data_IF_466954090791
#
_entry.id   IF_466954090791
#
_cell.length_a   1.000
_cell.length_b   1.000
_cell.length_c   1.000
_cell.angle_alpha   90.00
_cell.angle_beta   90.00
_cell.angle_gamma   90.00
#
_symmetry.space_group_name_H-M   'P 1'
#
loop_
_entity.id
_entity.type
_entity.pdbx_description
1 polymer ?
#
# COMPACT_ATOMS: atom_id res chain seq x y z
N UNK A 1 -20.70 9.94 -5.36
CA UNK A 1 -20.86 9.20 -6.71
C UNK A 1 -20.14 7.98 -5.60
N UNK A 2 -21.05 6.53 -5.60
CA UNK A 2 -20.61 5.74 -5.11
C UNK A 2 -20.66 4.44 -6.01
N UNK A 3 -19.45 3.53 -6.05
CA UNK A 3 -19.81 2.17 -6.95
C UNK A 3 -19.48 1.12 -6.22
N UNK A 4 -20.37 0.55 -5.95
CA UNK A 4 -20.76 -0.71 -4.96
C UNK A 4 -19.81 -2.02 -5.79
N UNK A 5 -18.96 -2.03 -6.61
CA UNK A 5 -18.10 -2.87 -7.14
C UNK A 5 -17.36 -2.49 -8.52
N UNK A 6 -16.37 -3.57 -8.74
CA UNK A 6 -15.24 -3.53 -9.74
C UNK A 6 -16.37 -3.26 -11.72
N UNK A 7 -17.62 -3.38 -11.21
CA UNK A 7 -18.33 -3.66 -12.54
C UNK A 7 -18.88 -2.37 -13.13
N UNK A 8 -19.08 -1.32 -11.74
CA UNK A 8 -19.86 -0.18 -11.93
C UNK A 8 -18.70 0.45 -12.22
N UNK A 9 -17.63 0.49 -11.49
CA UNK A 9 -16.23 1.82 -11.64
C UNK A 9 -15.76 0.93 -13.25
N UNK A 10 -16.32 0.23 -14.22
CA UNK A 10 -16.02 -0.33 -15.22
C UNK A 10 -16.86 0.26 -16.36
N UNK A 11 -17.94 -0.04 -15.87
CA UNK A 11 -18.95 1.04 -16.59
C UNK A 11 -18.70 2.62 -16.76
N UNK A 12 -18.94 3.14 -15.42
CA UNK A 12 -18.20 4.12 -15.13
C UNK A 12 -17.16 5.03 -15.99
N UNK A 13 -16.32 4.30 -15.78
CA UNK A 13 -14.87 4.55 -16.73
C UNK A 13 -15.11 4.88 -18.68
N UNK A 14 -15.74 3.73 -18.88
CA UNK A 14 -16.62 3.29 -20.14
C UNK A 14 -17.33 4.51 -20.55
N UNK A 15 -18.53 5.18 -19.60
CA UNK A 15 -19.41 6.20 -19.86
C UNK A 15 -18.21 7.62 -19.83
N UNK A 16 -17.42 7.99 -19.29
CA UNK A 16 -16.56 8.67 -19.21
C UNK A 16 -15.68 9.22 -19.99
N UNK A 17 -15.39 7.94 -21.02
CA UNK A 17 -14.22 7.94 -21.86
C UNK A 17 -15.02 8.32 -23.23
N UNK A 18 -16.56 7.89 -23.01
CA UNK A 18 -17.69 7.61 -24.57
C UNK A 18 -17.12 6.68 -25.11
N UNK A 19 -16.75 5.51 -24.67
CA UNK A 19 -16.80 4.04 -25.04
C UNK A 19 -16.77 2.85 -24.54
N UNK A 20 -17.20 2.63 -25.02
CA UNK A 20 -18.24 0.97 -24.68
C UNK A 20 -17.02 -0.43 -24.87
N UNK A 21 -16.36 -0.05 -25.99
CA UNK A 21 -15.32 -1.44 -26.34
C UNK A 21 -14.64 -1.51 -25.51
N UNK A 22 -13.90 -0.61 -24.73
CA UNK A 22 -12.78 -0.65 -23.46
C UNK A 22 -13.30 -1.69 -22.34
N UNK A 23 -14.14 -2.20 -22.55
CA UNK A 23 -14.69 -2.62 -20.95
C UNK A 23 -13.67 -4.11 -21.03
N UNK A 24 -12.90 -4.75 -21.78
CA UNK A 24 -11.91 -5.37 -21.86
C UNK A 24 -10.42 -5.08 -21.32
N UNK A 25 -10.36 -3.93 -21.15
CA UNK A 25 -9.14 -3.55 -20.76
C UNK A 25 -9.09 -2.58 -19.57
N UNK A 26 -10.08 -1.94 -19.14
CA UNK A 26 -10.41 -1.26 -17.98
C UNK A 26 -9.84 -1.70 -16.81
N UNK A 27 -9.73 -3.48 -16.59
CA UNK A 27 -9.27 -4.33 -15.67
C UNK A 27 -7.26 -3.79 -15.82
N UNK A 28 -6.67 -3.75 -16.47
CA UNK A 28 -5.30 -3.16 -17.21
C UNK A 28 -5.19 -1.97 -16.61
N UNK A 29 -5.89 -1.18 -16.36
CA UNK A 29 -5.81 0.24 -15.89
C UNK A 29 -6.03 0.48 -14.62
N UNK A 30 -6.86 -0.43 -13.89
CA UNK A 30 -6.97 -0.98 -12.55
C UNK A 30 -6.04 -1.00 -11.96
N UNK A 31 -5.56 -2.36 -12.65
CA UNK A 31 -4.14 -2.95 -12.32
C UNK A 31 -2.80 -1.61 -12.05
N UNK A 32 -2.61 -1.08 -13.20
CA UNK A 32 -1.92 0.07 -13.00
C UNK A 32 -2.33 1.16 -12.28
N UNK A 33 -3.36 2.29 -12.18
CA UNK A 33 -3.41 2.75 -11.02
C UNK A 33 -3.30 2.21 -9.71
N UNK A 34 -3.57 0.53 -9.24
CA UNK A 34 -3.22 0.07 -8.01
C UNK A 34 -1.87 0.08 -7.54
N UNK A 35 -0.99 -0.32 -8.55
CA UNK A 35 0.59 -0.16 -8.71
C UNK A 35 0.89 1.16 -8.12
N UNK A 36 0.43 1.48 -9.06
CA UNK A 36 0.95 3.49 -8.42
C UNK A 36 0.62 3.89 -7.40
N UNK A 37 -0.72 3.73 -6.95
CA UNK A 37 -0.97 3.86 -5.11
C UNK A 37 -0.57 3.65 -4.15
N UNK A 38 -0.23 2.13 -4.33
CA UNK A 38 0.32 1.29 -3.91
C UNK A 38 2.25 2.09 -3.36
N UNK A 39 2.58 2.57 -4.32
CA UNK A 39 3.85 2.93 -4.29
C UNK A 39 3.89 4.37 -3.71
N UNK A 40 2.91 5.00 -2.95
CA UNK A 40 2.67 6.50 -2.40
C UNK A 40 1.65 6.43 -1.01
N UNK A 41 0.68 6.13 -1.12
CA UNK A 41 -0.26 6.03 0.32
C UNK A 41 -0.16 5.21 1.01
N UNK A 42 0.31 5.44 2.04
CA UNK A 42 0.24 5.18 3.35
C UNK A 42 -0.80 5.32 4.94
N UNK A 43 -1.94 4.60 4.80
CA UNK A 43 -2.94 4.79 5.88
C UNK A 43 -2.90 3.82 6.62
N UNK A 44 -3.84 4.07 7.64
CA UNK A 44 -4.16 3.52 8.69
C UNK A 44 -4.77 2.03 8.71
N UNK A 45 -5.74 2.61 7.35
CA UNK A 45 -6.40 1.27 6.75
C UNK A 45 -5.27 0.14 5.78
N UNK A 46 -4.08 0.49 5.28
CA UNK A 46 -3.35 -0.03 5.44
C UNK A 46 -2.28 -1.34 6.12
N UNK A 47 -2.50 -0.68 7.45
CA UNK A 47 -2.01 -1.55 8.51
C UNK A 47 -2.65 -2.65 8.92
N UNK A 48 -1.71 -3.83 8.82
CA UNK A 48 -1.25 -5.04 8.86
C UNK A 48 -0.43 -5.96 9.95
N UNK A 49 -1.16 -6.66 10.85
CA UNK A 49 0.07 -7.77 11.87
C UNK A 49 0.17 -8.96 10.74
N UNK A 50 1.15 -9.64 11.06
CA UNK A 50 1.38 -10.66 10.62
C UNK A 50 2.87 -11.63 12.12
N UNK A 51 2.58 -12.95 12.12
CA UNK A 51 3.64 -13.48 13.06
C UNK A 51 3.89 -14.16 12.00
N UNK A 52 5.64 -13.92 11.62
CA UNK A 52 6.42 -15.13 10.73
C UNK A 52 7.29 -16.04 11.09
N UNK A 53 7.11 -17.05 10.52
CA UNK A 53 8.05 -18.63 11.45
C UNK A 53 9.77 -17.94 10.36
N UNK A 54 10.77 -17.67 11.77
CA UNK A 54 12.28 -17.52 11.54
C UNK A 54 12.73 -19.24 11.17
N UNK A 55 13.25 -19.14 9.94
CA UNK A 55 14.57 -20.46 9.74
C UNK A 55 15.57 -20.13 9.00
N UNK A 56 16.63 -20.47 9.95
CA UNK A 56 18.20 -20.23 9.25
C UNK A 56 18.33 -18.73 9.65
N UNK A 57 17.73 -17.41 10.40
CA UNK A 57 17.73 -16.23 10.66
C UNK A 57 16.89 -15.83 8.96
N UNK A 58 16.19 -16.49 8.95
CA UNK A 58 15.68 -15.96 7.46
C UNK A 58 13.86 -15.96 7.89
N UNK A 59 12.93 -14.88 7.99
CA UNK A 59 12.03 -14.79 7.33
C UNK A 59 10.97 -14.49 6.10
N UNK A 60 10.52 -15.09 5.74
CA UNK A 60 9.72 -14.83 3.89
C UNK A 60 8.41 -13.61 4.43
N UNK A 61 8.36 -12.97 3.60
CA UNK A 61 7.65 -11.40 3.96
C UNK A 61 6.17 -11.85 3.01
N UNK A 62 5.14 -11.52 3.84
CA UNK A 62 3.69 -11.90 3.21
C UNK A 62 3.43 -10.75 1.90
N UNK A 63 2.71 -11.48 1.28
CA UNK A 63 2.91 -11.15 -0.46
C UNK A 63 2.04 -9.90 -0.37
N UNK A 64 1.47 -9.35 0.39
CA UNK A 64 0.75 -7.80 0.29
C UNK A 64 1.93 -7.19 1.12
N UNK A 65 2.60 -6.99 0.83
CA UNK A 65 4.35 -6.44 2.00
C UNK A 65 4.30 -5.02 1.48
N UNK A 66 4.66 -3.90 1.98
CA UNK A 66 4.80 -2.95 1.43
C UNK A 66 6.24 -2.39 2.21
N UNK A 67 5.77 -1.64 3.60
CA UNK A 67 6.91 -1.42 4.31
C UNK A 67 6.80 -1.83 5.89
N UNK A 68 7.74 -1.43 6.49
CA UNK A 68 7.69 -1.73 7.93
C UNK A 68 6.82 -0.70 8.81
N UNK A 69 6.55 -1.08 9.67
CA UNK A 69 6.09 0.24 11.01
C UNK A 69 6.47 -0.57 12.24
N UNK A 70 6.48 -1.69 12.79
CA UNK A 70 7.31 -2.30 14.07
C UNK A 70 7.57 -3.99 13.14
N UNK A 71 8.92 -4.08 14.00
CA UNK A 71 9.39 -5.41 14.21
C UNK A 71 10.27 -6.19 15.10
N UNK A 72 9.33 -6.86 15.52
CA UNK A 72 9.70 -7.45 17.47
C UNK A 72 9.82 -9.05 17.15
N UNK A 73 10.43 -9.53 18.27
CA UNK A 73 10.45 -10.92 17.93
C UNK A 73 10.07 -11.54 19.43
N UNK A 74 9.05 -10.98 19.43
CA UNK A 74 7.91 -11.60 20.97
C UNK A 74 8.65 -10.67 22.29
N UNK A 75 9.79 -10.38 22.49
CA UNK A 75 9.84 -10.12 23.29
C UNK A 75 10.42 -8.18 23.31
N UNK A 76 11.73 -7.61 22.53
CA UNK A 76 12.39 -6.54 21.81
C UNK A 76 11.65 -6.21 20.99
N UNK A 77 11.73 -5.20 20.70
CA UNK A 77 11.81 -4.19 18.87
C UNK A 77 13.49 -4.46 18.41
N UNK A 78 13.10 -4.94 16.70
CA UNK A 78 14.36 -5.11 16.54
C UNK A 78 14.88 -3.70 15.30
N UNK A 79 15.95 -3.16 15.41
CA UNK A 79 16.76 -2.17 14.77
C UNK A 79 16.44 -2.25 13.34
N UNK A 80 15.86 -1.34 12.87
CA UNK A 80 16.43 -1.84 11.09
C UNK A 80 17.92 -1.83 11.08
N UNK A 81 19.01 -2.49 10.31
CA UNK A 81 20.26 -2.49 9.27
C UNK A 81 20.06 -2.39 8.14
N UNK A 82 20.72 -2.29 7.23
CA UNK A 82 21.23 -2.30 5.97
C UNK A 82 21.75 -3.54 6.09
N UNK A 83 20.99 -3.90 4.75
CA UNK A 83 22.14 -5.17 4.30
C UNK A 83 23.51 -5.18 4.38
N UNK A 84 24.00 -4.12 3.83
CA UNK A 84 25.47 -3.57 3.59
C UNK A 84 25.88 -3.50 5.13
N UNK A 85 25.05 -3.10 6.04
CA UNK A 85 25.73 -3.17 7.49
C UNK A 85 25.84 -4.79 8.37
N UNK A 86 24.55 -5.55 7.62
CA UNK A 86 24.02 -7.08 8.24
C UNK A 86 25.58 -7.46 7.91
N UNK A 87 26.52 -7.67 8.47
CA UNK A 87 27.73 -8.87 8.12
C UNK A 87 27.55 -10.02 8.94
N UNK A 88 28.39 -10.80 7.60
CA UNK A 88 28.36 -12.37 8.24
C UNK A 88 28.75 -12.52 9.39
N UNK A 89 29.54 -12.02 10.34
CA UNK A 89 29.93 -11.72 11.62
C UNK A 89 28.59 -11.28 12.74
N UNK A 90 27.45 -10.80 12.32
CA UNK A 90 26.62 -10.24 12.84
C UNK A 90 26.14 -11.37 14.15
N UNK A 91 26.87 -10.81 15.56
CA UNK A 91 26.75 -11.87 16.78
C UNK A 91 25.48 -11.13 17.86
N UNK A 92 25.49 -9.95 17.42
CA UNK A 92 24.44 -8.72 18.52
C UNK A 92 22.77 -9.54 18.30
N UNK A 93 22.47 -9.62 19.22
CA UNK A 93 20.61 -9.73 18.90
C UNK A 93 19.99 -8.38 18.48
N UNK A 94 19.06 -8.18 18.00
CA UNK A 94 18.30 -7.20 18.11
C UNK A 94 18.09 -6.20 17.06
N UNK A 95 18.46 -6.88 15.90
CA UNK A 95 18.51 -6.18 14.50
C UNK A 95 18.07 -7.15 13.56
N UNK A 96 17.74 -6.61 12.52
CA UNK A 96 16.70 -7.15 11.26
C UNK A 96 17.28 -6.17 9.98
N UNK A 97 17.45 -6.19 9.21
CA UNK A 97 17.38 -6.43 7.75
C UNK A 97 16.95 -6.67 6.59
N UNK A 98 16.36 -6.01 5.59
CA UNK A 98 15.43 -6.41 4.19
C UNK A 98 16.36 -6.78 3.23
N UNK A 99 16.22 -7.66 3.17
CA UNK A 99 16.81 -8.83 1.08
C UNK A 99 15.89 -9.11 0.46
N UNK A 100 15.39 -8.65 -0.56
CA UNK A 100 14.52 -8.96 -1.32
C UNK A 100 13.21 -9.19 -0.69
N UNK A 101 12.46 -10.03 -1.15
CA UNK A 101 11.61 -10.40 -0.75
C UNK A 101 11.55 -11.04 0.84
N UNK A 102 12.47 -11.09 1.53
CA UNK A 102 13.23 -11.70 3.12
C UNK A 102 13.32 -11.00 4.51
N UNK A 103 13.04 -10.88 5.29
CA UNK A 103 13.72 -10.75 6.45
C UNK A 103 15.02 -11.41 6.69
N UNK A 104 15.98 -10.85 7.24
CA UNK A 104 17.17 -11.27 8.15
C UNK A 104 17.49 -11.09 9.27
N UNK A 105 17.24 -11.76 10.12
CA UNK A 105 17.21 -11.60 11.52
C UNK A 105 18.41 -11.63 12.42
N UNK A 106 18.97 -11.35 13.22
CA UNK A 106 19.79 -11.27 14.35
C UNK A 106 18.99 -12.00 15.56
N UNK A 107 19.94 -13.11 15.60
CA UNK A 107 19.83 -14.15 16.37
C UNK A 107 17.98 -15.11 16.04
N UNK A 108 18.56 -16.36 16.90
CA UNK A 108 17.29 -17.39 16.28
C UNK A 108 16.24 -16.72 17.31
N UNK A 109 14.99 -16.49 16.54
CA UNK A 109 13.83 -15.78 17.50
C UNK A 109 13.07 -16.67 17.74
N UNK A 110 12.94 -17.96 16.57
CA UNK A 110 11.87 -18.69 16.01
C UNK A 110 10.90 -17.84 15.32
N UNK A 111 10.02 -17.18 16.12
CA UNK A 111 8.92 -16.26 15.54
C UNK A 111 9.55 -14.42 15.53
N UNK A 112 8.98 -14.32 14.11
CA UNK A 112 9.01 -12.69 13.81
C UNK A 112 7.86 -12.13 14.22
N UNK A 113 7.38 -10.90 14.76
CA UNK A 113 6.15 -10.27 14.20
C UNK A 113 6.00 -9.00 13.77
N UNK A 114 5.73 -8.77 12.99
CA UNK A 114 5.44 -7.49 12.29
C UNK A 114 4.49 -6.97 11.74
N UNK A 115 4.12 -5.19 12.58
CA UNK A 115 3.62 -4.45 11.95
C UNK A 115 3.80 -3.72 10.56
N UNK A 116 3.00 -3.83 9.70
CA UNK A 116 3.72 -3.56 8.34
C UNK A 116 2.29 -2.35 7.58
N UNK A 117 2.26 -1.46 6.33
CA UNK A 117 1.65 -1.26 5.66
C UNK A 117 1.33 -2.93 4.62
N UNK A 118 0.28 -2.82 4.34
CA UNK A 118 0.40 -3.80 3.27
C UNK A 118 -0.69 -3.14 2.14
N UNK A 119 -0.31 -3.45 0.77
CA UNK A 119 -0.81 -3.40 -0.29
C UNK A 119 -2.56 -3.10 -0.62
N UNK A 120 -2.54 -2.59 -0.98
CA UNK A 120 -4.01 -2.28 -1.35
C UNK A 120 -5.05 -3.83 -2.07
N UNK A 121 -6.21 -4.13 -1.76
CA UNK A 121 -6.51 -5.44 -1.55
C UNK A 121 -6.94 -5.54 -3.44
N UNK A 122 -6.12 -6.23 -4.46
CA UNK A 122 -6.76 -5.71 -5.75
C UNK A 122 -8.16 -6.06 -6.19
N UNK A 123 -8.52 -5.47 -7.25
CA UNK A 123 -9.74 -5.51 -7.79
C UNK A 123 -10.05 -6.43 -8.65
N UNK A 124 -10.97 -7.10 -8.69
CA UNK A 124 -10.82 -8.44 -10.00
C UNK A 124 -12.50 -8.98 -9.59
N UNK A 125 -12.65 -10.20 -10.01
CA UNK A 125 -13.73 -11.01 -10.71
C UNK A 125 -13.84 -12.14 -8.75
N UNK A 126 -12.74 -12.00 -8.07
CA UNK A 126 -12.74 -12.44 -6.92
C UNK A 126 -12.76 -11.38 -5.33
N UNK A 127 -12.62 -10.33 -5.51
CA UNK A 127 -12.67 -9.21 -4.96
C UNK A 127 -12.95 -7.99 -6.25
N UNK A 128 -14.29 -8.23 -6.17
CA UNK A 128 -15.15 -6.77 -6.57
C UNK A 128 -14.93 -5.49 -5.95
N UNK A 129 -14.67 -5.23 -4.38
CA UNK A 129 -14.59 -4.14 -3.80
C UNK A 129 -13.47 -4.21 -3.02
N UNK A 130 -12.97 -2.92 -2.69
CA UNK A 130 -12.07 -2.70 -1.66
C UNK A 130 -12.26 -1.72 -0.57
N UNK A 131 -11.81 -1.20 0.41
CA UNK A 131 -11.44 -0.41 1.32
C UNK A 131 -11.87 1.37 0.48
N UNK A 132 -11.18 0.98 -0.42
CA UNK A 132 -10.12 2.60 -1.18
C UNK A 132 -11.50 3.05 -2.18
N UNK A 133 -12.28 1.79 -2.98
CA UNK A 133 -13.40 2.12 -3.46
C UNK A 133 -14.48 2.40 -3.20
N UNK A 134 -14.92 1.82 -1.74
CA UNK A 134 -15.79 2.31 -0.72
C UNK A 134 -16.10 3.54 -0.44
N UNK A 135 -14.51 3.89 0.34
CA UNK A 135 -14.56 5.22 0.89
C UNK A 135 -14.11 6.59 -0.43
N UNK A 136 -13.41 6.08 -0.88
CA UNK A 136 -13.01 6.84 -2.35
C UNK A 136 -13.11 6.68 -3.66
N UNK A 137 -14.02 6.68 -4.04
CA UNK A 137 -14.42 5.81 -4.95
C UNK A 137 -13.97 7.33 -6.46
N UNK A 138 -13.93 9.01 -6.42
CA UNK A 138 -13.05 9.46 -6.87
C UNK A 138 -12.03 8.98 -7.36
N UNK A 139 -11.01 8.75 -6.32
CA UNK A 139 -9.81 8.21 -6.27
C UNK A 139 -9.47 7.57 -7.72
N UNK A 140 -10.20 6.52 -7.60
CA UNK A 140 -10.45 4.85 -8.16
C UNK A 140 -10.84 5.66 -9.91
N UNK A 141 -12.10 6.68 -10.02
CA UNK A 141 -11.92 6.54 -11.23
C UNK A 141 -11.43 7.73 -12.31
N UNK A 142 -10.86 8.82 -11.28
CA UNK A 142 -10.04 9.90 -11.72
C UNK A 142 -8.33 8.97 -12.26
N UNK A 143 -7.76 8.11 -11.25
CA UNK A 143 -6.79 7.29 -11.56
C UNK A 143 -7.10 6.16 -12.41
N UNK A 144 -7.92 5.59 -12.35
CA UNK A 144 -8.31 4.66 -13.52
C UNK A 144 -8.26 5.37 -14.71
N UNK A 145 -9.09 6.69 -15.24
CA UNK A 145 -9.36 7.78 -16.46
C UNK A 145 -7.72 8.01 -17.00
N UNK A 146 -6.79 8.23 -15.63
CA UNK A 146 -4.98 9.33 -16.22
C UNK A 146 -4.13 7.81 -16.67
N UNK A 147 -4.66 6.63 -16.28
CA UNK A 147 -3.71 5.38 -16.63
C UNK A 147 -4.30 4.91 -18.40
N UNK A 148 -5.95 5.36 -18.37
CA UNK A 148 -6.60 4.69 -19.76
C UNK A 148 -5.70 6.06 -20.50
N UNK A 149 -5.69 7.01 -20.51
CA UNK A 149 -4.86 8.30 -21.29
C UNK A 149 -4.43 7.53 -22.40
N UNK A 150 -3.10 7.21 -22.21
CA UNK A 150 -1.71 6.59 -23.23
C UNK A 150 -2.40 5.33 -23.91
N UNK A 151 -3.57 5.14 -23.90
CA UNK A 151 -4.13 4.24 -24.87
C UNK A 151 -5.05 5.02 -25.47
N UNK A 152 -5.76 6.25 -25.23
CA UNK A 152 -6.66 7.00 -26.39
C UNK A 152 -5.93 7.40 -26.96
N UNK A 153 -4.96 7.44 -27.31
CA UNK A 153 -4.04 8.81 -27.65
C UNK A 153 -4.82 10.18 -27.94
N UNK A 154 -4.02 11.15 -26.98
CA UNK A 154 -4.61 12.35 -27.35
C UNK A 154 -6.15 13.30 -26.23
N UNK A 155 -5.93 12.58 -25.15
CA UNK A 155 -7.47 13.56 -24.72
C UNK A 155 -6.79 14.27 -23.90
N UNK A 156 -7.21 15.62 -24.22
CA UNK A 156 -7.06 16.76 -23.71
C UNK A 156 -7.31 16.97 -21.98
N UNK A 157 -8.23 16.18 -22.01
CA UNK A 157 -8.63 15.93 -20.48
C UNK A 157 -8.19 15.45 -19.44
N UNK A 158 -6.76 15.02 -19.96
CA UNK A 158 -5.65 14.23 -18.98
C UNK A 158 -5.14 15.12 -18.32
N UNK A 159 -4.47 15.81 -18.48
CA UNK A 159 -3.96 17.09 -17.33
C UNK A 159 -5.22 17.15 -16.03
N UNK A 160 -6.37 17.17 -16.42
CA UNK A 160 -7.47 17.15 -15.35
C UNK A 160 -7.65 16.04 -14.66
N UNK A 161 -7.93 15.23 -15.22
CA UNK A 161 -7.94 13.08 -14.54
C UNK A 161 -7.20 13.65 -13.62
N UNK A 162 -5.97 13.81 -13.83
CA UNK A 162 -4.22 13.48 -13.28
C UNK A 162 -4.30 14.26 -12.25
N UNK A 163 -4.92 15.68 -12.54
CA UNK A 163 -4.80 16.56 -11.36
C UNK A 163 -6.05 16.01 -10.25
N UNK A 164 -7.25 15.54 -10.36
CA UNK A 164 -8.36 15.27 -9.72
C UNK A 164 -7.73 13.99 -9.00
N UNK A 165 -7.05 13.34 -9.54
CA UNK A 165 -6.82 11.87 -8.97
C UNK A 165 -5.39 11.85 -8.50
N UNK A 166 -4.76 12.59 -8.53
CA UNK A 166 -3.54 13.05 -7.75
C UNK A 166 -4.01 14.06 -6.25
N UNK A 167 -4.96 14.73 -6.76
CA UNK A 167 -5.19 15.45 -5.29
C UNK A 167 -5.96 14.39 -4.40
N UNK A 168 -7.48 13.75 -5.17
CA UNK A 168 -8.12 12.54 -4.32
C UNK A 168 -7.03 12.03 -3.38
N UNK A 169 -6.28 11.40 -3.89
CA UNK A 169 -5.06 10.83 -3.02
C UNK A 169 -4.58 11.42 -2.37
N UNK A 170 -3.88 12.79 -2.25
CA UNK A 170 -3.61 13.66 -1.14
C UNK A 170 -4.45 13.82 0.19
N UNK A 171 -5.72 14.24 -0.40
CA UNK A 171 -6.78 14.12 0.39
C UNK A 171 -6.75 12.76 1.27
N UNK A 172 -6.77 11.74 1.05
CA UNK A 172 -6.78 10.76 1.78
C UNK A 172 -5.34 10.96 2.67
N UNK A 173 -4.34 10.89 2.57
CA UNK A 173 -3.15 10.67 3.34
C UNK A 173 -3.33 11.99 4.30
N UNK A 174 -3.86 12.76 4.04
CA UNK A 174 -4.01 13.95 5.10
C UNK A 174 -5.00 13.93 6.27
N UNK A 175 -6.17 12.87 5.52
CA UNK A 175 -7.43 12.79 6.20
C UNK A 175 -6.71 11.87 7.60
N UNK A 176 -6.51 11.10 6.74
CA UNK A 176 -5.57 10.10 7.63
C UNK A 176 -4.62 10.39 8.61
N UNK A 177 -3.60 11.38 8.39
CA UNK A 177 -2.82 11.77 9.28
C UNK A 177 -3.61 13.00 9.81
N UNK A 178 -4.48 13.54 9.97
CA UNK A 178 -5.05 14.45 10.74
C UNK A 178 -6.21 13.57 12.10
N UNK A 179 -6.64 12.53 11.39
CA UNK A 179 -7.36 11.33 11.97
C UNK A 179 -6.27 10.64 13.26
N UNK A 180 -4.86 10.69 12.99
CA UNK A 180 -4.05 9.92 13.74
C UNK A 180 -3.37 10.59 14.27
N UNK A 181 -3.42 12.21 14.48
CA UNK A 181 -3.09 13.32 15.55
C UNK A 181 -3.92 14.00 16.13
N UNK A 182 -5.60 14.14 15.82
CA UNK A 182 -6.38 14.83 15.88
C UNK A 182 -6.70 14.35 17.72
N UNK A 183 -6.11 13.58 18.42
CA UNK A 183 -5.88 12.92 19.65
C UNK A 183 -5.38 12.86 20.91
N UNK A 184 -3.94 13.04 20.15
CA UNK A 184 -2.67 12.94 20.62
C UNK A 184 -2.09 14.76 21.28
N UNK A 185 -2.14 14.23 22.57
CA UNK A 185 -1.13 15.80 23.32
C UNK A 185 0.21 15.09 23.09
N UNK A 186 1.21 16.40 22.75
CA UNK A 186 2.38 15.93 22.65
C UNK A 186 2.76 15.61 23.63
N UNK A 187 3.28 14.45 24.23
CA UNK A 187 3.91 14.46 25.50
C UNK A 187 5.14 13.95 25.11
N UNK A 188 5.84 15.34 25.07
CA UNK A 188 7.67 14.80 25.45
C UNK A 188 8.31 13.80 26.51
N UNK A 189 8.52 12.40 26.03
CA UNK A 189 9.12 11.66 26.72
C UNK A 189 10.32 12.36 27.15
N UNK A 190 10.70 12.83 27.77
CA UNK A 190 12.26 13.16 28.74
C UNK A 190 13.19 11.39 28.92
N UNK A 191 13.90 10.94 27.95
CA UNK A 191 15.12 10.28 28.32
C UNK A 191 15.26 9.66 30.16
N UNK A 192 14.86 8.69 30.29
CA UNK A 192 15.73 8.86 31.72
C UNK A 192 17.17 7.94 31.71
#
# INVERSE_FOLDING_TARGET
MSFANVDELTSAVGRWIKRKDLAAVVPDFITLFEARVNRVLRTSWQRKDASLVVTDNLATMPADWLEAITVDDGKDELRFMTALQYGPSQTDSGFYAIEGNTFRVSGNTGTLNVRYFSKIPPLGANNPTNWLLENHPDAYLFGVLTEAEPYLVNDARMALWKERGDTAIQGIQMADDQARFAGGSLEIATPR
#
